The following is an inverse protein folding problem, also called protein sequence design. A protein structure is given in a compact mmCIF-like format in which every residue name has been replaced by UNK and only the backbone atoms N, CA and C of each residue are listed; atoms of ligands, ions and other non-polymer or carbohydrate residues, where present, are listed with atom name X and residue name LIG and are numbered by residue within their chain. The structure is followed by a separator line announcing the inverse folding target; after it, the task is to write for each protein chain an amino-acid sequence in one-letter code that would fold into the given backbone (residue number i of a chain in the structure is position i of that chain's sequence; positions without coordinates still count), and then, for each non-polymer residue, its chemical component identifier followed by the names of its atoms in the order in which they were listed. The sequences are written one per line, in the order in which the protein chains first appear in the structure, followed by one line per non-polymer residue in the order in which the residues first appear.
data_IF_911885767715
#
_entry.id   IF_911885767715
#
_cell.length_a   1.000
_cell.length_b   1.000
_cell.length_c   1.000
_cell.angle_alpha   90.00
_cell.angle_beta   90.00
_cell.angle_gamma   90.00
#
_symmetry.space_group_name_H-M   'P 1'
#
loop_
_entity.id
_entity.type
_entity.pdbx_description
1 polymer ?
#
# COMPACT_ATOMS: atom_id res chain seq x y z
N UNK A 1 18.38 8.67 58.91
CA UNK A 1 18.26 7.90 57.67
C UNK A 1 17.25 7.51 56.69
N UNK A 2 16.15 7.62 57.26
CA UNK A 2 14.76 6.91 56.96
C UNK A 2 14.19 7.81 55.51
N UNK A 3 14.73 9.59 55.57
CA UNK A 3 13.97 10.89 55.03
C UNK A 3 14.89 10.52 53.60
N UNK A 4 15.86 10.52 53.82
CA UNK A 4 17.16 10.21 52.36
C UNK A 4 17.05 9.34 51.54
N UNK A 5 16.41 7.94 52.46
CA UNK A 5 15.58 6.71 51.44
C UNK A 5 14.34 6.82 50.79
N UNK A 6 13.27 7.33 51.85
CA UNK A 6 12.36 8.30 50.79
C UNK A 6 12.65 9.09 49.87
N UNK A 7 13.28 9.91 49.76
CA UNK A 7 13.39 10.98 48.78
C UNK A 7 13.85 10.37 47.62
N UNK A 8 14.95 9.56 47.60
CA UNK A 8 15.41 8.81 46.57
C UNK A 8 14.55 7.97 45.41
N UNK A 9 13.45 6.84 46.58
CA UNK A 9 12.80 6.35 45.88
C UNK A 9 11.39 7.19 45.45
N UNK A 10 10.80 8.46 46.00
CA UNK A 10 10.45 9.36 45.31
C UNK A 10 10.68 9.57 44.08
N UNK A 11 12.19 10.20 43.76
CA UNK A 11 12.53 10.95 42.89
C UNK A 11 12.55 9.56 41.54
N UNK A 12 12.89 8.47 42.41
CA UNK A 12 13.28 7.07 41.38
C UNK A 12 11.80 7.04 40.52
N UNK A 13 10.90 6.64 41.55
CA UNK A 13 9.62 6.89 40.39
C UNK A 13 8.90 7.77 39.85
N UNK A 14 9.17 9.12 40.11
CA UNK A 14 9.06 10.53 38.90
C UNK A 14 9.57 10.32 38.14
N UNK A 15 11.15 9.95 37.74
CA UNK A 15 11.81 9.55 36.77
C UNK A 15 11.24 8.29 36.02
N UNK A 16 10.64 7.87 36.53
CA UNK A 16 10.12 6.36 35.96
C UNK A 16 8.97 6.69 35.04
N UNK A 17 8.00 7.63 35.69
CA UNK A 17 6.98 8.26 35.02
C UNK A 17 7.01 9.33 34.28
N UNK A 18 7.92 9.55 33.75
CA UNK A 18 8.35 10.63 32.44
C UNK A 18 9.26 9.91 31.35
N UNK A 19 9.44 8.22 31.96
CA UNK A 19 10.36 7.48 30.76
C UNK A 19 8.84 6.80 30.29
N UNK A 20 7.81 6.49 30.84
CA UNK A 20 6.62 6.14 29.99
C UNK A 20 6.54 6.62 28.56
N UNK A 21 6.72 6.32 27.53
CA UNK A 21 6.65 6.91 26.46
C UNK A 21 4.55 6.01 26.22
N UNK A 22 3.65 7.38 26.34
CA UNK A 22 2.45 6.61 25.75
C UNK A 22 2.66 5.54 24.21
N UNK A 23 2.44 4.30 24.57
CA UNK A 23 2.33 3.48 23.61
C UNK A 23 0.79 4.02 22.48
N UNK A 24 1.21 4.75 21.64
CA UNK A 24 0.14 5.19 20.92
C UNK A 24 -0.30 3.68 19.91
N UNK A 25 -1.21 3.20 20.75
CA UNK A 25 -2.33 2.41 20.26
C UNK A 25 -2.96 2.49 18.93
N UNK A 26 -2.68 1.89 17.88
CA UNK A 26 -3.78 1.96 16.28
C UNK A 26 -4.85 2.37 16.85
N UNK A 27 -5.79 3.02 17.00
CA UNK A 27 -6.99 3.02 16.96
C UNK A 27 -8.09 3.80 15.69
N UNK A 28 -8.74 2.59 15.19
CA UNK A 28 -9.18 3.25 13.90
C UNK A 28 -10.52 3.38 14.81
N UNK A 29 -11.76 4.13 13.87
CA UNK A 29 -13.14 4.36 14.28
C UNK A 29 -13.35 2.92 13.42
N UNK A 30 -14.16 2.09 14.52
CA UNK A 30 -15.18 1.28 14.32
C UNK A 30 -15.95 1.78 13.49
N UNK A 31 -16.58 1.40 12.24
CA UNK A 31 -17.81 1.70 11.40
C UNK A 31 -18.64 0.12 11.04
N UNK A 32 -19.90 0.39 11.18
CA UNK A 32 -20.58 -0.79 11.19
C UNK A 32 -20.76 -0.87 9.16
N UNK A 33 -21.08 -2.48 8.83
CA UNK A 33 -21.08 -2.29 7.65
C UNK A 33 -22.32 -1.57 7.00
N UNK A 34 -22.23 -1.17 6.46
CA UNK A 34 -23.32 -0.34 5.35
C UNK A 34 -22.93 0.55 3.92
N UNK A 35 -23.73 0.68 3.09
CA UNK A 35 -23.72 1.24 2.21
C UNK A 35 -22.96 2.48 1.89
N UNK A 36 -23.24 3.58 2.90
CA UNK A 36 -22.33 4.74 3.41
C UNK A 36 -20.99 4.59 3.36
N UNK A 37 -20.70 3.30 4.72
CA UNK A 37 -19.16 2.68 4.77
C UNK A 37 -18.30 2.03 3.55
N UNK A 38 -19.38 1.51 2.56
CA UNK A 38 -19.09 0.61 0.87
C UNK A 38 -18.52 1.95 0.36
N UNK A 39 -19.37 3.23 0.51
CA UNK A 39 -18.96 4.69 -0.46
C UNK A 39 -18.28 5.22 -0.39
N UNK A 40 -17.11 5.53 0.90
CA UNK A 40 -15.85 5.72 0.85
C UNK A 40 -14.92 4.98 0.09
N UNK A 41 -15.00 4.37 -0.10
CA UNK A 41 -13.72 3.61 -1.22
C UNK A 41 -14.57 3.53 -2.65
N UNK A 42 -13.57 3.59 -3.56
CA UNK A 42 -13.47 3.50 -4.97
C UNK A 42 -13.52 2.12 -5.70
N UNK A 43 -12.66 1.06 -4.81
CA UNK A 43 -12.71 -0.50 -4.72
C UNK A 43 -13.22 -1.51 -4.08
N UNK A 44 -13.81 -2.37 -4.28
CA UNK A 44 -13.82 -3.35 -2.72
C UNK A 44 -14.03 -4.63 -3.74
N UNK A 45 -12.92 -5.68 -3.34
CA UNK A 45 -13.01 -6.57 -4.32
C UNK A 45 -12.77 -7.70 -2.45
N UNK A 46 -12.89 -9.13 -2.81
CA UNK A 46 -12.50 -10.15 -2.62
C UNK A 46 -11.11 -11.25 -3.13
N UNK A 47 -10.64 -11.62 -2.53
CA UNK A 47 -9.37 -12.12 -3.27
C UNK A 47 -7.73 -12.82 -2.95
N UNK A 48 -7.07 -13.59 -3.26
CA UNK A 48 -6.56 -14.14 -2.75
C UNK A 48 -5.10 -13.31 -3.17
N UNK A 49 -4.01 -13.21 -2.04
CA UNK A 49 -2.62 -12.64 -1.92
C UNK A 49 -1.89 -13.70 -2.46
N UNK A 50 -1.02 -13.06 -3.81
CA UNK A 50 -0.35 -14.22 -4.84
C UNK A 50 1.36 -13.71 -5.15
N UNK A 51 1.29 -12.39 -4.18
CA UNK A 51 2.85 -12.00 -4.46
C UNK A 51 2.61 -10.36 -3.34
N UNK A 52 3.74 -10.32 -2.24
CA UNK A 52 4.10 -8.89 -1.88
C UNK A 52 5.42 -8.78 -2.25
N UNK A 53 5.43 -7.66 -1.99
CA UNK A 53 6.75 -6.99 -1.90
C UNK A 53 6.87 -6.02 -0.71
N UNK A 54 8.01 -6.48 -0.04
CA UNK A 54 8.36 -5.71 1.20
C UNK A 54 8.41 -4.44 1.21
N UNK A 55 8.15 -3.42 2.28
CA UNK A 55 8.23 -1.80 2.42
C UNK A 55 9.78 -1.71 1.35
N UNK A 56 9.49 -0.89 0.21
CA UNK A 56 10.56 0.03 -0.10
C UNK A 56 10.42 1.32 0.93
N UNK A 57 11.40 1.89 1.07
CA UNK A 57 11.43 3.32 2.10
C UNK A 57 9.70 3.44 2.43
N UNK A 58 8.67 3.99 2.07
CA UNK A 58 7.77 4.12 2.44
C UNK A 58 6.06 3.31 2.28
N UNK A 59 6.08 2.50 1.04
CA UNK A 59 5.19 1.82 0.70
C UNK A 59 5.39 0.02 0.45
N UNK A 60 4.92 -0.93 0.93
CA UNK A 60 4.85 -2.17 0.15
C UNK A 60 3.73 -1.93 -0.58
N UNK A 61 4.04 -3.66 -1.35
CA UNK A 61 3.08 -3.85 -2.70
C UNK A 61 2.53 -4.97 -2.45
N UNK A 62 1.18 -5.75 -2.40
CA UNK A 62 0.84 -6.75 -2.42
C UNK A 62 -0.38 -7.13 -3.87
N UNK A 63 -0.19 -7.88 -4.31
CA UNK A 63 -0.51 -8.50 -5.24
C UNK A 63 -1.84 -9.35 -5.52
N UNK A 64 -3.08 -9.05 -5.71
CA UNK A 64 -4.32 -9.87 -5.32
C UNK A 64 -4.87 -10.85 -6.75
N UNK A 65 -5.41 -11.45 -6.95
CA UNK A 65 -5.72 -12.68 -7.91
C UNK A 65 -7.20 -12.82 -7.40
N UNK A 66 -8.24 -11.32 -7.97
CA UNK A 66 -9.47 -11.13 -7.75
C UNK A 66 -10.65 -12.04 -7.89
N UNK A 67 -11.09 -12.58 -7.10
CA UNK A 67 -12.26 -13.90 -6.99
C UNK A 67 -13.63 -12.90 -7.76
N UNK A 68 -13.89 -12.30 -6.59
CA UNK A 68 -14.93 -11.46 -6.54
C UNK A 68 -14.97 -9.71 -6.60
N UNK A 69 -15.19 -9.03 -7.55
CA UNK A 69 -15.34 -7.43 -7.34
C UNK A 69 -16.52 -7.26 -7.00
N UNK A 70 -16.73 -6.70 -6.01
CA UNK A 70 -17.96 -5.44 -5.51
C UNK A 70 -18.41 -4.23 -5.88
N UNK A 71 -17.38 -3.52 -6.46
CA UNK A 71 -17.42 -2.08 -6.55
C UNK A 71 -16.02 -1.54 -6.97
N UNK A 72 -15.87 -0.94 -8.65
CA UNK A 72 -14.88 -0.34 -8.89
C UNK A 72 -14.58 -1.05 -10.55
N UNK A 73 -13.06 -1.06 -10.63
CA UNK A 73 -12.64 -1.50 -12.11
C UNK A 73 -11.42 -2.28 -11.67
N UNK A 74 -11.50 -3.07 -12.05
CA UNK A 74 -9.88 -4.23 -12.03
C UNK A 74 -9.52 -5.38 -12.93
N UNK A 75 -8.42 -5.44 -12.83
CA UNK A 75 -8.13 -6.61 -14.07
C UNK A 75 -8.06 -8.12 -13.04
N UNK A 76 -7.89 -8.95 -13.47
CA UNK A 76 -7.83 -10.64 -12.87
C UNK A 76 -6.70 -10.48 -11.83
N UNK A 77 -5.37 -9.87 -11.65
CA UNK A 77 -4.77 -9.64 -11.04
C UNK A 77 -4.47 -7.90 -10.57
N UNK A 78 -4.52 -7.33 -9.48
CA UNK A 78 -4.45 -6.33 -9.20
C UNK A 78 -3.60 -6.10 -7.74
N UNK A 79 -2.74 -4.64 -8.46
CA UNK A 79 -2.09 -4.09 -7.38
C UNK A 79 -2.59 -3.27 -6.07
N UNK A 80 -2.30 -3.39 -4.92
CA UNK A 80 -2.56 -2.40 -3.87
C UNK A 80 -1.76 -2.37 -2.95
N UNK A 81 -1.36 -0.99 -2.87
CA UNK A 81 -0.08 -0.26 -2.23
C UNK A 81 -0.75 -0.48 -0.46
N UNK A 82 0.53 -0.65 0.24
CA UNK A 82 -0.13 -0.10 1.96
C UNK A 82 1.69 0.72 2.49
N UNK A 83 0.93 1.26 3.70
CA UNK A 83 1.26 2.28 4.03
C UNK A 83 2.29 1.05 5.42
N UNK A 84 3.89 1.56 4.98
CA UNK A 84 4.89 0.87 5.95
C UNK A 84 5.32 1.68 6.87
N UNK A 85 4.98 2.76 7.36
CA UNK A 85 5.81 3.29 8.41
C UNK A 85 4.63 3.88 9.98
N UNK A 86 3.70 2.86 9.47
CA UNK A 86 2.96 2.74 11.20
C UNK A 86 2.95 1.76 11.64
N UNK A 87 3.09 1.39 12.90
CA UNK A 87 3.14 0.42 13.97
C UNK A 87 1.88 -0.13 13.82
N UNK A 88 0.81 -0.24 12.72
CA UNK A 88 -0.71 -1.11 12.93
C UNK A 88 -0.61 -1.33 11.44
N UNK A 89 0.66 -1.74 11.55
CA UNK A 89 0.70 -3.07 9.91
C UNK A 89 0.09 -3.83 9.64
N UNK A 90 -0.74 -3.69 8.55
CA UNK A 90 -1.45 -5.22 8.29
C UNK A 90 -0.70 -6.24 8.04
N UNK A 91 -0.19 -7.16 8.31
CA UNK A 91 0.63 -8.54 8.06
C UNK A 91 0.11 -9.24 6.95
N UNK A 92 0.67 -9.10 5.17
CA UNK A 92 0.07 -9.92 4.27
C UNK A 92 1.20 -11.22 4.23
N UNK A 93 0.13 -12.40 3.87
CA UNK A 93 1.20 -13.57 4.04
C UNK A 93 0.71 -13.64 2.66
N UNK A 94 1.50 -14.16 1.31
CA UNK A 94 1.17 -15.05 0.32
C UNK A 94 0.03 -16.10 0.37
N UNK A 95 -1.12 -16.20 -0.54
CA UNK A 95 -1.76 -17.51 -0.28
C UNK A 95 -3.17 -16.77 0.77
N UNK A 96 -3.13 -15.65 1.55
CA UNK A 96 -4.15 -15.60 2.35
C UNK A 96 -5.49 -14.75 1.15
N UNK A 97 -6.56 -15.05 1.92
CA UNK A 97 -7.65 -14.36 1.42
C UNK A 97 -8.18 -13.29 2.29
N UNK A 98 -9.03 -12.60 1.48
CA UNK A 98 -8.51 -10.83 1.95
C UNK A 98 -10.07 -10.14 1.02
N UNK A 99 -10.83 -9.31 1.46
CA UNK A 99 -11.67 -8.39 1.31
C UNK A 99 -11.13 -6.97 1.76
N UNK A 100 -11.00 -6.67 0.27
CA UNK A 100 -9.95 -5.42 0.21
C UNK A 100 -10.67 -3.93 0.06
N UNK A 101 -10.48 -3.05 0.76
CA UNK A 101 -11.37 -2.29 0.65
C UNK A 101 -10.13 -0.60 0.55
N UNK A 102 -10.52 -0.03 -0.84
CA UNK A 102 -9.24 0.33 -1.76
C UNK A 102 -9.55 1.97 -1.69
N UNK A 103 -9.26 2.77 -2.18
CA UNK A 103 -9.36 4.03 -2.92
C UNK A 103 -7.78 3.65 -4.72
N UNK A 104 -8.57 4.26 -5.38
CA UNK A 104 -7.14 4.41 -6.56
C UNK A 104 -5.95 5.40 -6.53
N UNK A 105 -4.88 5.00 -6.94
CA UNK A 105 -3.68 5.86 -6.88
C UNK A 105 -3.27 6.00 -8.18
N UNK A 106 -3.71 5.46 -9.25
CA UNK A 106 -3.07 4.78 -10.67
C UNK A 106 -4.48 4.38 -11.33
N UNK A 107 -4.95 3.84 -12.65
CA UNK A 107 -5.64 2.67 -13.03
C UNK A 107 -5.36 1.45 -12.95
N UNK A 108 -4.12 1.16 -12.72
CA UNK A 108 -3.67 -0.42 -12.43
C UNK A 108 -3.31 -0.50 -11.02
N UNK A 109 -3.84 0.41 -9.69
CA UNK A 109 -3.45 -0.01 -8.65
C UNK A 109 -4.55 0.75 -7.66
N UNK A 110 -4.36 0.58 -6.32
CA UNK A 110 -4.77 0.99 -5.58
C UNK A 110 -4.12 1.56 -3.82
N UNK A 111 -4.69 2.43 -3.09
CA UNK A 111 -3.74 2.45 -1.61
C UNK A 111 -5.06 2.21 -0.84
N UNK A 112 -4.12 1.15 -0.07
CA UNK A 112 -5.54 1.22 1.49
C UNK A 112 -4.55 1.23 2.40
N UNK A 113 -5.87 2.19 3.28
CA UNK A 113 -5.72 2.73 4.24
C UNK A 113 -5.60 2.03 5.37
N UNK A 114 -4.58 2.22 6.38
CA UNK A 114 -4.37 0.91 7.40
C UNK A 114 -5.75 0.97 8.52
N UNK A 115 -6.46 2.16 8.35
CA UNK A 115 -8.13 2.20 9.38
C UNK A 115 -9.25 1.20 8.26
N UNK A 116 -8.47 1.32 6.71
CA UNK A 116 -9.97 1.18 6.01
C UNK A 116 -10.56 -0.45 6.49
N UNK A 117 -11.55 -0.66 5.99
CA UNK A 117 -12.78 -1.71 6.50
C UNK A 117 -11.89 -2.81 5.61
N UNK A 118 -10.85 -2.60 5.74
CA UNK A 118 -9.91 -4.28 4.49
C UNK A 118 -9.76 -5.49 5.81
N UNK A 119 -10.10 -6.96 5.44
CA UNK A 119 -10.30 -7.83 6.63
C UNK A 119 -9.48 -8.97 5.92
N UNK A 120 -8.33 -10.07 6.62
CA UNK A 120 -8.23 -11.36 5.91
C UNK A 120 -9.47 -12.05 6.67
N UNK A 121 -9.50 -13.25 5.81
CA UNK A 121 -9.64 -14.52 6.34
C UNK A 121 -9.30 -14.81 7.43
N UNK A 122 -10.23 -15.46 8.28
CA UNK A 122 -9.89 -16.34 9.40
C UNK A 122 -10.33 -18.40 9.33
N UNK A 123 -9.74 -19.14 9.16
CA UNK A 123 -10.53 -20.34 9.63
C UNK A 123 -11.22 -20.41 10.59
N UNK A 124 -10.43 -20.47 11.44
CA UNK A 124 -10.52 -20.32 13.07
C UNK A 124 -11.00 -19.04 13.71
N UNK A 125 -12.85 -19.12 14.04
CA UNK A 125 -13.75 -17.77 14.55
C UNK A 125 -12.85 -17.49 15.79
N UNK A 126 -12.12 -17.93 16.53
CA UNK A 126 -11.07 -17.36 17.80
C UNK A 126 -10.18 -16.36 17.31
N UNK A 127 -9.50 -16.84 16.36
CA UNK A 127 -8.14 -15.86 15.65
C UNK A 127 -8.69 -14.62 14.19
N UNK A 128 -10.75 -14.62 14.36
CA UNK A 128 -10.81 -13.43 13.82
C UNK A 128 -11.02 -12.03 14.54
N UNK A 129 -10.09 -11.46 14.41
CA UNK A 129 -10.05 -10.20 15.33
C UNK A 129 -10.84 -9.55 14.32
N UNK A 130 -11.29 -9.03 13.35
CA UNK A 130 -11.94 -8.57 12.73
C UNK A 130 -13.85 -8.35 12.89
N UNK A 131 -14.09 -9.92 13.33
CA UNK A 131 -15.74 -10.39 14.06
C UNK A 131 -15.74 -9.68 15.10
N UNK A 132 -14.30 -9.53 16.03
CA UNK A 132 -14.85 -8.86 16.74
C UNK A 132 -15.14 -7.42 16.71
N UNK A 133 -14.23 -7.03 16.12
CA UNK A 133 -13.86 -5.47 16.03
C UNK A 133 -15.08 -5.04 15.23
N UNK A 134 -15.11 -5.64 13.95
CA UNK A 134 -16.97 -4.88 12.72
C UNK A 134 -18.06 -5.62 13.38
N UNK A 135 -17.93 -6.40 14.41
CA UNK A 135 -19.24 -7.20 15.19
C UNK A 135 -20.12 -7.88 13.62
N UNK A 136 -19.42 -8.17 12.45
CA UNK A 136 -19.67 -9.30 11.42
C UNK A 136 -18.53 -10.39 11.19
N UNK A 137 -18.94 -11.35 10.87
CA UNK A 137 -17.71 -12.15 10.43
C UNK A 137 -17.51 -11.84 8.81
N UNK A 138 -16.54 -12.62 8.64
CA UNK A 138 -16.22 -12.52 6.86
C UNK A 138 -17.28 -13.19 5.91
N UNK A 139 -18.05 -14.03 6.01
CA UNK A 139 -18.69 -14.73 5.17
C UNK A 139 -20.27 -13.71 5.24
N UNK A 140 -20.64 -12.84 6.44
CA UNK A 140 -21.33 -12.12 6.63
C UNK A 140 -21.52 -10.92 5.44
N UNK A 141 -19.78 -10.40 5.68
CA UNK A 141 -19.50 -9.54 5.18
C UNK A 141 -19.63 -9.40 3.45
N UNK A 142 -19.02 -10.39 3.08
CA UNK A 142 -18.80 -11.05 1.78
C UNK A 142 -20.00 -10.90 1.21
N UNK A 143 -21.15 -11.68 2.07
CA UNK A 143 -22.92 -11.97 1.60
C UNK A 143 -23.50 -10.06 1.32
N UNK A 144 -23.44 -9.61 2.18
CA UNK A 144 -23.56 -8.25 2.35
C UNK A 144 -23.08 -7.50 0.97
N UNK A 145 -21.79 -7.67 0.91
CA UNK A 145 -21.52 -6.79 -0.22
C UNK A 145 -22.03 -7.26 -1.61
N UNK A 146 -22.21 -8.67 -1.63
CA UNK A 146 -22.90 -9.29 -3.09
C UNK A 146 -24.27 -8.84 -3.30
N UNK A 147 -25.05 -8.86 -2.25
CA UNK A 147 -26.32 -8.61 -2.24
C UNK A 147 -26.84 -6.98 -2.46
N UNK A 148 -25.89 -6.49 -2.47
CA UNK A 148 -25.69 -4.88 -1.87
C UNK A 148 -25.09 -4.06 -2.90
N UNK A 149 -24.08 -4.41 -3.40
CA UNK A 149 -23.08 -4.08 -4.78
C UNK A 149 -23.23 -4.68 -6.03
N UNK A 150 -23.24 -5.93 -5.42
CA UNK A 150 -23.47 -7.35 -6.34
C UNK A 150 -21.92 -7.62 -7.17
N UNK A 151 -21.82 -8.12 -8.41
CA UNK A 151 -20.66 -8.49 -8.58
C UNK A 151 -20.67 -7.95 -10.06
N UNK A 152 -19.47 -7.31 -10.14
CA UNK A 152 -18.58 -6.85 -11.62
C UNK A 152 -17.62 -7.33 -12.50
N UNK A 153 -17.62 -7.12 -13.38
CA UNK A 153 -17.00 -7.68 -14.30
C UNK A 153 -15.32 -7.39 -14.14
N UNK A 154 -14.98 -7.93 -14.40
CA UNK A 154 -13.22 -7.85 -14.37
C UNK A 154 -12.53 -7.44 -15.65
N UNK A 155 -12.24 -6.52 -15.66
CA UNK A 155 -11.58 -5.91 -16.71
C UNK A 155 -10.45 -6.66 -17.67
N UNK A 156 -10.48 -7.23 -18.58
CA UNK A 156 -9.99 -8.15 -19.63
C UNK A 156 -8.67 -7.45 -20.29
N UNK A 157 -7.33 -7.33 -19.55
CA UNK A 157 -6.48 -6.65 -20.11
C UNK A 157 -6.00 -7.89 -21.55
N UNK A 158 -6.26 -7.32 -22.58
CA UNK A 158 -5.49 -8.48 -23.64
C UNK A 158 -4.40 -7.36 -23.50
N UNK A 159 -3.66 -8.82 -23.03
CA UNK A 159 -1.93 -8.19 -23.40
C UNK A 159 -1.98 -7.90 -24.84
N UNK A 160 -1.80 -6.83 -25.12
CA UNK A 160 -1.13 -6.08 -26.47
C UNK A 160 0.14 -6.98 -26.56
N UNK A 161 0.03 -8.25 -27.08
CA UNK A 161 1.33 -8.77 -27.60
C UNK A 161 1.95 -7.51 -28.68
N UNK A 162 2.80 -6.45 -27.75
CA UNK A 162 3.88 -6.11 -28.03
C UNK A 162 4.83 -6.67 -28.84
N UNK A 163 4.30 -7.09 -29.76
CA UNK A 163 5.53 -7.81 -30.62
C UNK A 163 7.32 -6.87 -30.37
N UNK A 164 7.44 -7.32 -29.93
CA UNK A 164 8.99 -7.58 -29.02
C UNK A 164 9.31 -6.42 -30.65
N UNK A 165 9.17 -5.14 -30.60
CA UNK A 165 10.09 -4.15 -31.74
C UNK A 165 11.40 -4.22 -31.10
N UNK A 166 12.58 -5.24 -30.83
CA UNK A 166 13.66 -4.88 -30.54
C UNK A 166 14.22 -3.52 -31.55
N UNK A 167 13.66 -2.65 -31.45
CA UNK A 167 14.18 -1.32 -31.79
C UNK A 167 15.52 -1.29 -31.44
N UNK A 168 16.60 -2.22 -32.38
CA UNK A 168 17.83 -2.07 -31.68
C UNK A 168 17.96 -0.46 -32.31
N UNK A 169 18.70 -0.03 -30.70
CA UNK A 169 18.98 1.48 -30.38
C UNK A 169 19.98 2.31 -32.24
N UNK A 170 19.23 2.83 -32.74
CA UNK A 170 19.98 3.40 -33.98
C UNK A 170 21.37 3.85 -33.53
N UNK A 171 22.46 2.92 -34.32
CA UNK A 171 23.47 3.41 -33.45
C UNK A 171 23.87 4.52 -34.01
N UNK A 172 23.47 4.95 -35.26
CA UNK A 172 23.72 6.46 -35.93
C UNK A 172 23.25 7.83 -35.08
N UNK A 173 22.20 7.28 -34.31
CA UNK A 173 21.48 8.16 -33.14
C UNK A 173 22.53 8.54 -32.17
N UNK A 174 22.45 7.97 -31.87
CA UNK A 174 23.64 7.42 -30.58
C UNK A 174 25.33 8.06 -30.44
N UNK A 175 25.70 8.54 -32.15
CA UNK A 175 27.03 8.61 -32.73
C UNK A 175 26.64 10.42 -32.83
N UNK A 176 25.50 10.87 -33.86
CA UNK A 176 25.15 12.01 -33.47
C UNK A 176 25.24 12.94 -32.24
N UNK A 177 24.32 12.11 -31.18
CA UNK A 177 24.21 12.86 -29.96
C UNK A 177 25.51 12.87 -29.42
N UNK A 178 26.98 12.34 -29.82
CA UNK A 178 28.08 11.80 -28.83
C UNK A 178 28.92 13.20 -29.36
N UNK A 179 28.69 13.45 -31.05
CA UNK A 179 29.76 14.16 -31.77
C UNK A 179 29.08 15.83 -31.75
N UNK A 180 27.68 15.56 -31.16
CA UNK A 180 26.73 17.03 -30.95
C UNK A 180 27.54 17.63 -29.60
N UNK A 181 28.01 16.53 -28.73
CA UNK A 181 28.11 16.80 -27.59
C UNK A 181 29.80 17.41 -27.39
N UNK A 182 30.66 16.73 -28.03
CA UNK A 182 31.83 16.92 -28.07
C UNK A 182 31.86 18.68 -29.09
N UNK A 183 31.37 19.14 -29.72
CA UNK A 183 31.34 20.23 -30.15
C UNK A 183 31.15 20.53 -29.71
N UNK A 184 29.99 21.11 -28.58
CA UNK A 184 29.21 21.80 -27.83
C UNK A 184 30.84 22.43 -26.62
N UNK A 185 31.40 21.34 -26.26
CA UNK A 185 32.45 21.38 -25.20
C UNK A 185 33.79 21.83 -26.15
N UNK A 186 34.30 21.57 -27.51
CA UNK A 186 35.09 22.25 -27.76
C UNK A 186 35.08 24.03 -28.17
N UNK A 187 33.65 24.19 -28.38
CA UNK A 187 33.42 25.59 -28.84
C UNK A 187 33.12 26.49 -27.29
N UNK A 188 32.70 26.01 -26.11
CA UNK A 188 32.77 26.38 -25.17
C UNK A 188 34.31 27.05 -24.70
N UNK A 189 35.14 25.60 -24.83
CA UNK A 189 36.76 26.07 -24.70
C UNK A 189 36.82 26.86 -25.11
N UNK A 190 36.99 26.92 -26.93
CA UNK A 190 37.29 28.28 -27.60
C UNK A 190 36.67 29.43 -27.06
N UNK A 191 35.71 29.54 -26.85
CA UNK A 191 35.12 31.06 -26.36
C UNK A 191 35.43 31.42 -24.67
N UNK A 192 36.19 30.16 -23.89
CA UNK A 192 36.63 30.89 -22.90
C UNK A 192 37.91 31.36 -22.72
N UNK A 193 38.60 30.76 -23.47
CA UNK A 193 39.74 31.06 -23.54
C UNK A 193 40.27 32.23 -24.67
N UNK A 194 39.39 32.59 -25.24
CA UNK A 194 39.36 33.68 -26.21
C UNK A 194 38.64 35.23 -24.92
N UNK A 195 37.79 34.75 -24.17
CA UNK A 195 37.24 36.12 -23.13
C UNK A 195 38.00 36.08 -22.01
N UNK A 196 39.33 34.88 -21.77
CA UNK A 196 40.18 35.03 -20.71
C UNK A 196 41.76 35.36 -21.23
N UNK A 197 41.93 35.48 -22.23
CA UNK A 197 43.07 36.11 -22.23
C UNK A 197 42.90 37.95 -22.79
#
# INVERSE_FOLDING_TARGET
MTRAITLKIFILILLFSFAAKPALACECPLTRLSIEECNKYEIIFKGKLISVKDCDHKFGEAVFSIDELYKGNAAKEFKVLFDCHVDCEQKFSVGDEWIIYSSYKQIDNAMMDWCSRSRKFFKVDKEDFYSFTYGNDYYDEAKFLRENLGLHRLLVIQKTQDGGRNEKPNTNQSIVILLCSLGAIIAFYLLFNKFFK
#
